data_IF_860724695203
#
_entry.id   IF_860724695203
#
_cell.length_a   1.000
_cell.length_b   1.000
_cell.length_c   1.000
_cell.angle_alpha   90.00
_cell.angle_beta   90.00
_cell.angle_gamma   90.00
#
_symmetry.space_group_name_H-M   'P 1'
#
loop_
_entity.id
_entity.type
_entity.pdbx_description
1 polymer ?
#
# COMPACT_ATOMS: atom_id res chain seq x y z
N UNK A 1 26.49 -16.08 4.78
CA UNK A 1 24.85 -16.18 4.99
C UNK A 1 24.95 -14.73 5.50
N UNK A 2 24.19 -13.85 4.29
CA UNK A 2 23.60 -13.11 4.92
C UNK A 2 22.21 -13.20 6.14
N UNK A 3 22.67 -12.48 7.07
CA UNK A 3 21.53 -12.55 8.07
C UNK A 3 20.51 -11.38 7.65
N UNK A 4 19.27 -11.74 8.03
CA UNK A 4 18.26 -10.91 8.16
C UNK A 4 18.61 -9.35 8.60
N UNK A 5 18.69 -8.23 7.72
CA UNK A 5 19.40 -7.12 7.85
C UNK A 5 17.77 -6.66 9.16
N UNK A 6 18.06 -6.17 10.26
CA UNK A 6 16.60 -5.69 10.98
C UNK A 6 15.93 -4.53 9.76
N UNK A 7 14.95 -4.84 9.54
CA UNK A 7 13.72 -3.62 8.23
C UNK A 7 14.07 -2.72 9.48
N UNK A 8 14.75 -1.59 8.70
CA UNK A 8 14.18 -0.44 9.08
C UNK A 8 13.15 0.49 9.52
N UNK A 9 13.02 1.48 10.52
CA UNK A 9 11.79 1.41 10.44
C UNK A 9 10.89 2.51 9.06
N UNK A 10 11.43 3.24 8.29
CA UNK A 10 11.46 3.58 6.97
C UNK A 10 11.01 2.54 6.27
N UNK A 11 11.66 1.62 6.26
CA UNK A 11 11.08 0.16 5.17
C UNK A 11 10.25 -0.72 6.12
N UNK A 12 9.52 -0.59 7.18
CA UNK A 12 8.24 -0.90 7.78
C UNK A 12 7.50 0.07 7.30
N UNK A 13 7.24 1.05 7.66
CA UNK A 13 6.55 2.12 7.02
C UNK A 13 6.08 2.20 5.56
N UNK A 14 7.31 2.16 5.09
CA UNK A 14 6.73 2.07 3.45
C UNK A 14 6.44 0.87 2.90
N UNK A 15 6.89 -0.51 3.66
CA UNK A 15 6.14 -2.11 3.39
C UNK A 15 4.58 -1.56 3.55
N UNK A 16 4.23 -1.30 4.76
CA UNK A 16 2.96 -0.92 5.20
C UNK A 16 2.15 0.23 4.52
N UNK A 17 2.67 1.26 3.78
CA UNK A 17 1.88 1.78 2.91
C UNK A 17 1.85 1.20 1.71
N UNK A 18 2.46 0.61 1.21
CA UNK A 18 2.74 -0.66 0.12
C UNK A 18 1.14 -1.19 0.38
N UNK A 19 1.43 -2.07 1.10
CA UNK A 19 -0.06 -3.26 0.98
C UNK A 19 -1.30 -2.47 1.48
N UNK A 20 -1.28 -1.31 1.96
CA UNK A 20 -2.19 -0.45 2.28
C UNK A 20 -3.16 0.32 0.85
N UNK A 21 -1.93 0.61 -0.16
CA UNK A 21 -2.03 0.94 -1.34
C UNK A 21 -2.97 0.04 -2.42
N UNK A 22 -1.70 -1.24 -2.16
CA UNK A 22 -2.77 -2.56 -2.94
C UNK A 22 -3.97 -2.92 -2.62
N UNK A 23 -3.99 -2.98 -0.92
CA UNK A 23 -5.71 -2.97 -0.24
C UNK A 23 -6.75 -2.11 -0.94
N UNK A 24 -6.23 -0.98 -1.23
CA UNK A 24 -7.12 0.11 -1.94
C UNK A 24 -7.42 -0.13 -3.27
N UNK A 25 -6.84 -0.93 -4.23
CA UNK A 25 -6.78 -1.30 -5.46
C UNK A 25 -7.86 -2.45 -5.84
N UNK A 26 -7.91 -3.06 -4.64
CA UNK A 26 -8.83 -4.38 -5.18
C UNK A 26 -10.34 -4.54 -5.32
N UNK A 27 -10.84 -2.68 -4.98
CA UNK A 27 -12.06 -2.72 -5.54
C UNK A 27 -12.26 -1.78 -6.73
N UNK A 28 -11.36 -2.03 -7.30
CA UNK A 28 -11.28 -1.50 -8.94
C UNK A 28 -10.41 -0.32 -9.24
N UNK A 29 -10.08 0.19 -10.14
CA UNK A 29 -8.94 1.14 -10.72
C UNK A 29 -9.45 2.71 -10.08
N UNK A 30 -8.01 3.12 -9.49
CA UNK A 30 -8.82 4.63 -9.35
C UNK A 30 -7.13 5.75 -9.44
N UNK A 31 -7.41 6.72 -9.24
CA UNK A 31 -6.26 7.82 -9.41
C UNK A 31 -5.86 8.38 -7.87
N UNK A 32 -4.54 9.24 -7.33
CA UNK A 32 -4.15 8.42 -6.83
C UNK A 32 -4.71 9.68 -5.16
N UNK A 33 -5.48 10.36 -5.38
CA UNK A 33 -6.24 11.15 -4.70
C UNK A 33 -7.71 10.59 -3.81
N UNK A 34 -8.05 9.61 -5.28
CA UNK A 34 -8.69 8.37 -4.63
C UNK A 34 -8.48 7.20 -4.32
N UNK A 35 -7.28 6.71 -4.06
CA UNK A 35 -6.25 5.70 -3.37
C UNK A 35 -5.76 6.20 -2.16
N UNK A 36 -5.62 7.44 -1.91
CA UNK A 36 -5.30 8.29 -0.66
C UNK A 36 -6.77 8.22 0.42
N UNK A 37 -7.56 8.56 -0.07
CA UNK A 37 -8.91 8.71 0.75
C UNK A 37 -9.57 7.14 1.19
N UNK A 38 -9.32 6.38 0.07
CA UNK A 38 -9.62 4.85 0.12
C UNK A 38 -8.82 4.25 1.29
N UNK A 39 -7.50 4.45 1.81
CA UNK A 39 -6.37 4.10 2.12
C UNK A 39 -7.09 4.70 3.79
N UNK A 40 -7.08 5.86 3.86
CA UNK A 40 -7.91 6.76 5.33
C UNK A 40 -9.11 6.16 5.68
N UNK A 41 -10.38 5.77 4.96
CA UNK A 41 -11.11 5.06 5.04
C UNK A 41 -10.72 3.42 5.24
N UNK A 42 -10.11 2.70 5.08
CA UNK A 42 -9.89 1.64 5.47
C UNK A 42 -9.14 1.50 6.65
N UNK A 43 -8.52 2.28 7.24
CA UNK A 43 -7.87 2.88 8.33
C UNK A 43 -8.50 3.31 9.58
N UNK A 44 -9.88 4.02 9.06
CA UNK A 44 -10.15 4.40 10.22
C UNK A 44 -9.90 6.06 10.57
N UNK A 45 -9.30 6.19 9.35
CA UNK A 45 -8.41 7.86 9.97
C UNK A 45 -7.05 7.62 10.60
N UNK A 46 -6.89 6.39 11.13
CA UNK A 46 -5.55 6.09 11.64
C UNK A 46 -4.32 6.42 10.42
N UNK A 47 -4.50 6.02 9.55
CA UNK A 47 -3.05 6.32 8.41
C UNK A 47 -3.76 7.45 7.22
N UNK A 48 -3.17 8.95 7.17
CA UNK A 48 -3.34 9.81 6.22
C UNK A 48 -2.07 9.56 5.20
N UNK A 49 -2.47 9.46 3.99
CA UNK A 49 -1.31 9.37 3.41
C UNK A 49 -1.20 11.27 2.65
N UNK A 50 0.14 11.43 2.73
CA UNK A 50 -0.02 12.67 2.17
C UNK A 50 0.69 12.12 0.54
N UNK A 51 0.62 13.37 0.03
CA UNK A 51 1.10 13.15 -1.97
C UNK A 51 2.98 13.00 -2.11
N UNK A 52 3.67 13.23 -0.80
CA UNK A 52 4.70 13.57 -0.88
C UNK A 52 5.40 11.83 -0.55
N UNK A 53 4.43 10.75 0.14
CA UNK A 53 4.92 9.48 0.54
C UNK A 53 3.99 8.53 -0.64
N UNK A 54 3.47 9.20 -1.43
CA UNK A 54 1.74 8.40 -2.01
C UNK A 54 2.63 8.13 -3.34
N UNK A 55 2.99 9.44 -4.15
CA UNK A 55 3.35 8.89 -5.40
C UNK A 55 5.05 8.39 -5.93
N UNK A 56 5.82 8.65 -4.58
CA UNK A 56 6.70 7.24 -4.75
C UNK A 56 6.53 6.13 -4.64
N UNK A 57 5.23 5.86 -3.69
CA UNK A 57 4.91 4.23 -3.21
C UNK A 57 4.77 3.83 -4.88
N UNK A 58 3.33 4.87 -5.23
CA UNK A 58 2.91 4.42 -6.05
C UNK A 58 3.73 3.77 -7.48
N UNK A 59 4.80 4.61 -7.42
CA UNK A 59 6.12 4.85 -8.86
C UNK A 59 6.55 3.39 -8.54
N UNK A 60 6.62 3.02 -7.64
CA UNK A 60 7.61 1.39 -7.46
C UNK A 60 6.66 0.84 -6.93
N UNK A 61 5.65 0.23 -6.86
CA UNK A 61 4.78 -0.56 -6.93
C UNK A 61 4.37 -0.87 -8.50
N UNK A 62 4.19 0.32 -9.40
CA UNK A 62 4.46 0.14 -10.89
C UNK A 62 5.33 -0.75 -11.50
N UNK A 63 6.69 -0.10 -11.00
CA UNK A 63 7.98 -0.54 -11.62
C UNK A 63 8.02 -1.89 -11.10
N UNK A 64 7.67 -2.51 -10.22
CA UNK A 64 7.52 -3.65 -9.55
C UNK A 64 6.37 -4.61 -9.97
N UNK A 65 5.52 -4.14 -11.88
CA UNK A 65 4.74 -4.80 -11.90
C UNK A 65 3.36 -5.12 -11.05
N UNK A 66 3.83 -4.64 -10.04
CA UNK A 66 2.09 -5.29 -9.08
C UNK A 66 0.99 -3.91 -9.26
N UNK A 67 1.24 -2.75 -10.29
CA UNK A 67 -0.02 -2.05 -10.55
C UNK A 67 0.53 -1.55 -12.18
N UNK A 68 -0.51 -1.67 -12.87
CA UNK A 68 -0.77 -0.71 -14.08
C UNK A 68 -1.12 0.80 -13.90
N UNK A 69 -0.55 1.26 -14.62
CA UNK A 69 -0.86 2.87 -14.35
C UNK A 69 -1.11 3.75 -15.87
N UNK A 70 -2.27 4.46 -16.09
CA UNK A 70 -2.93 5.13 -17.06
C UNK A 70 -3.43 6.21 -16.99
N UNK A 71 -3.10 7.13 -18.20
CA UNK A 71 -3.77 8.41 -18.40
C UNK A 71 -5.48 8.32 -18.87
N UNK A 72 -6.31 8.71 -17.50
CA UNK A 72 -7.77 8.69 -17.88
C UNK A 72 -8.03 10.55 -17.55
N UNK A 73 -9.42 10.60 -17.68
CA UNK A 73 -10.00 12.08 -17.48
C UNK A 73 -10.64 11.62 -15.78
N UNK A 74 -10.62 12.53 -15.04
CA UNK A 74 -11.05 12.72 -13.79
C UNK A 74 -12.35 12.69 -13.48
N UNK A 75 -13.37 12.74 -12.63
CA UNK A 75 -14.58 13.22 -12.60
C UNK A 75 -14.80 14.83 -12.89
N UNK A 76 -13.57 15.74 -12.52
CA UNK A 76 -13.40 16.75 -13.47
C UNK A 76 -12.50 17.41 -14.23
N UNK A 77 -12.86 16.39 -14.93
CA UNK A 77 -12.19 16.46 -16.61
C UNK A 77 -11.23 16.43 -16.18
N UNK A 78 -9.84 16.65 -15.66
CA UNK A 78 -8.79 16.63 -15.46
C UNK A 78 -8.08 15.63 -15.94
N UNK A 79 -6.95 15.56 -16.53
CA UNK A 79 -5.72 14.66 -16.74
C UNK A 79 -5.24 13.96 -15.40
N UNK A 80 -5.65 12.53 -15.33
CA UNK A 80 -5.29 12.09 -13.91
C UNK A 80 -4.59 10.63 -14.18
N UNK A 81 -3.62 10.42 -13.71
CA UNK A 81 -2.77 8.75 -13.80
C UNK A 81 -3.94 7.86 -13.37
N UNK A 82 -4.11 7.00 -13.69
CA UNK A 82 -5.73 5.72 -12.80
C UNK A 82 -4.42 4.25 -12.58
N UNK A 83 -4.52 4.27 -11.27
CA UNK A 83 -3.60 2.74 -11.55
C UNK A 83 -4.58 2.02 -11.07
N UNK A 84 -4.01 0.45 -11.80
CA UNK A 84 -5.07 -1.00 -11.42
C UNK A 84 -4.05 -1.73 -10.54
N UNK A 85 -4.61 -2.89 -10.07
CA UNK A 85 -3.89 -4.04 -9.30
C UNK A 85 -3.70 -5.08 -10.75
N UNK A 86 -2.85 -5.60 -10.34
CA UNK A 86 -2.65 -6.21 -11.43
C UNK A 86 -2.34 -7.80 -10.86
N UNK A 87 -2.65 -8.99 -11.91
CA UNK A 87 -2.68 -10.45 -11.12
C UNK A 87 -1.51 -10.43 -10.43
N UNK A 88 -0.51 -10.07 -10.63
CA UNK A 88 1.10 -9.67 -9.59
C UNK A 88 0.79 -9.04 -8.47
N UNK A 89 0.55 -7.85 -8.63
CA UNK A 89 0.21 -7.30 -7.29
C UNK A 89 -1.22 -8.17 -6.53
N UNK A 90 -1.80 -8.96 -6.87
CA UNK A 90 -2.85 -9.64 -5.99
C UNK A 90 -2.16 -10.56 -5.29
N UNK A 91 -1.30 -10.93 -5.69
CA UNK A 91 -0.57 -12.20 -5.38
C UNK A 91 0.36 -11.54 -4.38
N UNK A 92 1.00 -10.23 -4.22
CA UNK A 92 1.18 -9.71 -3.31
C UNK A 92 0.93 -9.40 -2.38
N UNK A 93 -0.12 -8.76 -2.58
CA UNK A 93 -0.60 -8.40 -1.55
C UNK A 93 -1.16 -9.43 -0.35
N UNK A 94 -1.42 -10.84 -0.70
CA UNK A 94 -1.99 -11.90 -0.34
C UNK A 94 -0.64 -12.11 0.77
N UNK A 95 0.63 -11.92 0.23
CA UNK A 95 1.71 -12.39 0.81
C UNK A 95 2.11 -11.66 2.07
N UNK A 96 1.88 -10.31 1.27
CA UNK A 96 2.51 -9.10 2.46
C UNK A 96 1.33 -9.28 3.72
N UNK A 97 -0.02 -9.04 3.38
CA UNK A 97 -1.04 -9.60 4.41
C UNK A 97 -0.93 -11.03 5.29
N UNK A 98 -0.35 -11.71 5.46
CA UNK A 98 -0.20 -12.95 6.22
C UNK A 98 1.01 -12.68 6.91
N UNK A 99 1.69 -11.94 6.38
CA UNK A 99 3.17 -11.63 6.80
C UNK A 99 3.06 -10.19 7.87
N UNK A 100 2.22 -9.27 7.45
CA UNK A 100 1.99 -8.72 8.65
C UNK A 100 1.32 -8.84 9.48
N UNK A 101 0.47 -9.88 9.82
CA UNK A 101 -1.01 -10.88 10.54
C UNK A 101 0.04 -11.41 11.28
N UNK A 102 1.44 -12.17 10.98
CA UNK A 102 1.66 -13.03 11.74
C UNK A 102 2.68 -11.84 12.53
N UNK A 103 3.18 -11.06 12.07
CA UNK A 103 4.01 -9.74 12.88
C UNK A 103 3.49 -9.08 13.96
N UNK A 104 2.24 -8.56 13.62
CA UNK A 104 0.86 -7.75 14.33
C UNK A 104 0.56 -8.66 15.84
N UNK A 105 0.63 -9.70 15.42
CA UNK A 105 -0.04 -10.60 16.25
C UNK A 105 1.45 -11.12 17.55
N UNK A 106 2.74 -11.41 17.01
CA UNK A 106 3.40 -11.09 17.70
C UNK A 106 3.77 -10.20 18.32
N UNK A 107 3.92 -8.92 17.89
CA UNK A 107 3.96 -7.58 18.39
C UNK A 107 2.72 -7.72 19.38
N UNK A 108 1.05 -7.75 19.24
CA UNK A 108 0.04 -7.71 20.05
C UNK A 108 0.47 -8.53 21.51
N UNK A 109 1.28 -10.05 21.34
CA UNK A 109 1.22 -10.70 22.25
C UNK A 109 2.39 -10.30 23.57
N UNK A 110 3.10 -9.79 22.73
CA UNK A 110 4.54 -8.91 23.42
C UNK A 110 4.39 -8.13 24.67
N UNK A 111 2.94 -7.44 23.38
CA UNK A 111 2.86 -6.10 24.62
C UNK A 111 1.72 -6.03 25.40
N UNK A 112 1.04 -7.59 25.56
CA UNK A 112 -0.46 -7.89 26.46
C UNK A 112 0.33 -8.77 27.52
N UNK A 113 1.36 -9.05 27.55
CA UNK A 113 2.45 -9.69 28.50
C UNK A 113 2.92 -8.46 29.69
N UNK A 114 2.25 -7.82 30.37
CA UNK A 114 1.90 -7.17 31.58
C UNK A 114 1.07 -7.39 32.68
#
# INVERSE_FOLDING_TARGET
MPGDTPMSRTDLMRGTLDLLILRALTTGPDHGLGIARRVEQLTQGAFRVNPGSLFPALHRLAQKGWLTAEWGRSETNRKAKYYELTPAGRHQLEAEARNWKRISVAIDLALDTA
#
